data_IF_667817862143
#
_entry.id   IF_667817862143
#
_cell.length_a   1.000
_cell.length_b   1.000
_cell.length_c   1.000
_cell.angle_alpha   90.00
_cell.angle_beta   90.00
_cell.angle_gamma   90.00
#
_symmetry.space_group_name_H-M   'P 1'
#
loop_
_entity.id
_entity.type
_entity.pdbx_description
1 polymer ?
#
# COMPACT_ATOMS: atom_id res chain seq x y z
N UNK A 1 3.40 -19.42 -11.02
CA UNK A 1 2.30 -18.07 -10.47
C UNK A 1 1.10 -18.02 -11.62
N UNK A 2 0.08 -17.77 -10.70
CA UNK A 2 -1.38 -17.73 -11.07
C UNK A 2 -1.44 -16.33 -11.44
N UNK A 3 -1.51 -16.11 -13.15
CA UNK A 3 -1.19 -14.62 -13.36
C UNK A 3 -2.63 -13.14 -12.96
N UNK A 4 -3.24 -14.01 -12.35
CA UNK A 4 -4.57 -13.11 -11.56
C UNK A 4 -3.85 -12.58 -10.42
N UNK A 5 -3.68 -13.66 -9.41
CA UNK A 5 -2.82 -12.79 -8.08
C UNK A 5 -1.30 -11.96 -8.64
N UNK A 6 -0.71 -12.04 -9.42
CA UNK A 6 0.41 -11.11 -9.57
C UNK A 6 -0.45 -9.79 -9.30
N UNK A 7 -1.25 -9.45 -10.76
CA UNK A 7 -1.86 -8.82 -11.31
C UNK A 7 -2.61 -8.27 -9.89
N UNK A 8 -3.20 -8.29 -8.84
CA UNK A 8 -3.77 -7.78 -7.83
C UNK A 8 -2.82 -7.50 -6.40
N UNK A 9 -1.69 -8.24 -7.04
CA UNK A 9 -0.32 -7.75 -5.79
C UNK A 9 -0.39 -6.40 -6.24
N UNK A 10 0.25 -6.28 -7.94
CA UNK A 10 0.51 -5.14 -8.01
C UNK A 10 -0.43 -4.11 -7.93
N UNK A 11 -1.53 -4.28 -7.93
CA UNK A 11 -2.54 -3.07 -7.90
C UNK A 11 -2.25 -2.70 -6.63
N UNK A 12 -2.23 -3.43 -5.32
CA UNK A 12 -2.65 -3.20 -4.23
C UNK A 12 -1.57 -2.35 -3.92
N UNK A 13 0.09 -2.72 -4.18
CA UNK A 13 1.20 -2.11 -4.04
C UNK A 13 1.05 -0.81 -4.52
N UNK A 14 0.35 -0.99 -5.85
CA UNK A 14 0.69 0.43 -6.27
C UNK A 14 -0.56 1.53 -5.34
N UNK A 15 -1.31 1.17 -5.19
CA UNK A 15 -2.76 1.44 -4.41
C UNK A 15 -1.85 2.44 -2.69
N UNK A 16 -1.22 1.06 -2.34
CA UNK A 16 -0.39 2.10 -1.33
C UNK A 16 0.98 2.44 -1.06
N UNK A 17 1.54 2.81 -2.44
CA UNK A 17 2.23 3.94 -2.82
C UNK A 17 1.96 5.20 -2.57
N UNK A 18 0.67 5.00 -3.61
CA UNK A 18 -0.33 6.36 -4.37
C UNK A 18 -1.00 6.88 -2.74
N UNK A 19 -1.54 6.34 -1.86
CA UNK A 19 -1.77 7.06 -0.87
C UNK A 19 -1.19 7.10 0.22
N UNK A 20 0.65 6.64 -0.03
CA UNK A 20 1.38 7.54 0.69
C UNK A 20 1.79 8.59 0.17
N UNK A 21 2.14 8.49 -0.99
CA UNK A 21 2.61 9.95 -1.73
C UNK A 21 1.54 11.00 -1.42
N UNK A 22 0.34 10.67 -1.69
CA UNK A 22 -0.61 12.14 -1.05
C UNK A 22 -0.57 12.11 0.63
N UNK A 23 -0.54 11.13 1.05
CA UNK A 23 -0.69 11.89 2.90
C UNK A 23 0.87 12.44 2.62
N UNK A 24 2.20 12.11 2.20
CA UNK A 24 3.01 12.51 2.54
C UNK A 24 3.11 14.07 2.27
N UNK A 25 2.85 13.75 0.43
CA UNK A 25 2.78 15.29 -0.10
C UNK A 25 2.25 16.57 0.75
N UNK A 26 0.50 16.13 0.73
CA UNK A 26 -0.47 16.60 1.38
C UNK A 26 0.20 17.38 3.23
N UNK A 27 0.37 16.87 3.58
CA UNK A 27 1.11 17.45 4.54
C UNK A 27 2.49 18.49 4.78
N UNK A 28 3.16 18.20 3.27
CA UNK A 28 4.29 19.00 2.92
C UNK A 28 3.71 20.53 2.59
N UNK A 29 2.48 20.45 1.63
CA UNK A 29 1.55 21.14 0.84
C UNK A 29 0.84 22.17 2.10
N UNK A 30 0.26 21.60 2.96
CA UNK A 30 -1.05 21.73 3.22
C UNK A 30 -0.76 22.73 4.94
N UNK A 31 0.16 21.88 5.19
CA UNK A 31 0.64 21.86 7.01
C UNK A 31 -0.22 20.95 7.87
N UNK A 32 -1.14 20.23 7.55
CA UNK A 32 -2.30 19.74 7.90
C UNK A 32 -2.27 17.83 8.49
N UNK A 33 -0.90 17.71 9.55
CA UNK A 33 -0.51 17.07 10.40
C UNK A 33 -1.23 15.70 10.43
N UNK A 34 -2.18 16.40 11.27
CA UNK A 34 -3.23 15.31 11.75
C UNK A 34 -3.72 14.44 10.84
N UNK A 35 -4.32 15.10 10.20
CA UNK A 35 -5.45 14.48 8.75
C UNK A 35 -4.90 13.78 7.76
N UNK A 36 -3.53 14.14 8.09
CA UNK A 36 -2.59 13.04 6.96
C UNK A 36 -1.97 11.67 7.46
N UNK A 37 -1.76 12.00 9.32
CA UNK A 37 -1.25 11.03 10.01
C UNK A 37 -2.54 9.58 8.90
N UNK A 38 -3.73 9.53 9.24
CA UNK A 38 -4.45 8.25 9.28
C UNK A 38 -4.61 7.96 7.98
N UNK A 39 -3.90 8.74 6.51
CA UNK A 39 -3.90 9.09 5.20
C UNK A 39 -2.52 7.89 5.24
N UNK A 40 -1.56 8.14 5.77
CA UNK A 40 -0.26 7.59 5.87
C UNK A 40 -0.41 5.94 6.10
N UNK A 41 -1.23 5.78 7.78
CA UNK A 41 -1.69 4.84 8.27
C UNK A 41 -1.87 3.75 7.44
N UNK A 42 -2.98 4.27 6.53
CA UNK A 42 -3.84 3.31 5.95
C UNK A 42 -3.34 2.86 4.60
N UNK A 43 -2.20 3.94 3.94
CA UNK A 43 -1.70 3.72 2.86
C UNK A 43 -0.49 2.49 3.77
N UNK A 44 0.07 2.81 4.59
CA UNK A 44 1.12 2.00 5.15
C UNK A 44 0.52 0.35 5.52
N UNK A 45 -0.80 0.08 5.89
CA UNK A 45 -1.56 -1.14 6.54
C UNK A 45 -1.94 -1.56 5.02
N UNK A 46 -2.61 -0.95 4.30
CA UNK A 46 -3.21 -1.33 2.43
C UNK A 46 -1.45 -2.44 2.46
N UNK A 47 -0.21 -1.40 2.28
CA UNK A 47 1.08 -1.84 1.74
C UNK A 47 1.34 -3.35 2.89
N UNK A 48 0.99 -3.41 3.78
CA UNK A 48 1.35 -4.49 4.82
C UNK A 48 0.37 -5.91 4.27
N UNK A 49 -1.00 -5.33 4.59
CA UNK A 49 -1.75 -6.56 3.98
C UNK A 49 -1.62 -6.94 2.50
N UNK A 50 -1.14 -5.79 1.19
CA UNK A 50 0.08 -6.68 -0.04
C UNK A 50 0.83 -7.05 0.69
N UNK A 51 1.62 -7.06 0.86
CA UNK A 51 3.22 -7.70 1.38
C UNK A 51 2.52 -9.06 2.13
N UNK A 52 1.75 -9.61 3.01
CA UNK A 52 1.60 -10.12 3.12
C UNK A 52 0.61 -11.60 2.31
N UNK A 53 -0.08 -10.88 1.67
CA UNK A 53 -0.70 -11.04 0.64
C UNK A 53 -0.26 -11.92 -0.50
N UNK A 54 0.59 -11.04 -1.10
CA UNK A 54 1.59 -11.43 -2.48
C UNK A 54 3.08 -12.42 -1.53
N UNK A 55 3.42 -12.65 -0.65
CA UNK A 55 4.18 -13.05 0.01
C UNK A 55 3.43 -14.65 0.08
N UNK A 56 2.53 -14.67 1.26
CA UNK A 56 2.12 -15.73 1.74
C UNK A 56 1.59 -16.27 0.68
N UNK A 57 1.13 -16.05 -0.80
CA UNK A 57 1.13 -16.69 -1.77
C UNK A 57 1.83 -17.30 -2.61
N UNK A 58 2.83 -16.60 -2.19
CA UNK A 58 3.92 -16.99 -3.31
C UNK A 58 4.95 -17.77 -1.81
N UNK A 59 4.79 -17.85 -0.70
CA UNK A 59 5.80 -19.15 -0.21
C UNK A 59 4.69 -20.51 0.10
N UNK A 60 3.27 -20.31 0.20
CA UNK A 60 2.57 -21.32 -0.39
C UNK A 60 2.59 -22.12 -1.54
N UNK A 61 3.68 -21.33 -2.96
CA UNK A 61 3.13 -21.93 -4.00
C UNK A 61 4.85 -22.22 -4.28
N UNK A 62 5.81 -22.53 -3.40
CA UNK A 62 7.09 -22.47 -3.86
C UNK A 62 7.48 -24.23 -3.46
#
# INVERSE_FOLDING_TARGET
>A
MNPTVERRCHILFGLSLVLLTFGIGYCVIVGTCLADFIVVIAGLFVGWVALFYCLGNASFWG
#
